data_IF_954955467773
#
_entry.id   IF_954955467773
#
_cell.length_a   1.000
_cell.length_b   1.000
_cell.length_c   1.000
_cell.angle_alpha   90.00
_cell.angle_beta   90.00
_cell.angle_gamma   90.00
#
_symmetry.space_group_name_H-M   'P 1'
#
loop_
_entity.id
_entity.type
_entity.pdbx_description
1 polymer ?
#
# COMPACT_ATOMS: atom_id res chain seq x y z
N UNK A 1 -6.45 15.83 -13.89
CA UNK A 1 -6.73 16.42 -12.87
C UNK A 1 -5.27 16.71 -12.36
N UNK A 2 -4.31 17.64 -12.29
CA UNK A 2 -2.95 17.88 -11.46
C UNK A 2 -2.86 17.72 -10.48
N UNK A 3 -4.16 17.12 -9.78
CA UNK A 3 -4.03 17.15 -8.11
C UNK A 3 -4.32 15.69 -7.68
N UNK A 4 -4.57 14.61 -8.48
CA UNK A 4 -4.73 13.45 -8.00
C UNK A 4 -3.18 12.90 -7.21
N UNK A 5 -2.01 13.12 -7.98
CA UNK A 5 -0.59 12.72 -7.15
C UNK A 5 -0.23 13.73 -5.84
N UNK A 6 -1.00 14.68 -5.68
CA UNK A 6 -0.54 15.43 -4.74
C UNK A 6 -0.50 14.62 -3.44
N UNK A 7 0.52 14.39 -2.61
CA UNK A 7 0.51 14.30 -1.18
C UNK A 7 -0.56 14.35 -0.11
N UNK A 8 -1.20 15.43 -0.02
CA UNK A 8 -2.47 15.90 0.72
C UNK A 8 -3.32 15.15 0.13
N UNK A 9 -3.45 14.59 -0.65
CA UNK A 9 -4.44 13.52 -0.80
C UNK A 9 -4.28 12.20 0.20
N UNK A 10 -2.86 11.64 0.35
CA UNK A 10 -3.07 10.80 1.30
C UNK A 10 -2.44 11.03 3.15
N UNK A 11 -2.90 12.45 2.94
CA UNK A 11 -2.99 12.81 4.76
C UNK A 11 -4.68 12.98 4.72
N UNK A 12 -4.67 12.40 6.21
CA UNK A 12 -6.54 12.64 6.66
C UNK A 12 -6.77 13.76 6.95
N UNK A 13 -6.29 14.59 7.77
CA UNK A 13 -6.41 16.11 7.75
C UNK A 13 -6.78 16.59 6.83
N UNK A 14 -5.97 16.59 5.96
CA UNK A 14 -6.19 17.73 4.32
C UNK A 14 -7.46 16.66 3.92
N UNK A 15 -7.26 15.70 3.92
CA UNK A 15 -8.78 14.95 2.75
C UNK A 15 -9.98 15.19 3.73
N UNK A 16 -9.86 15.26 4.78
CA UNK A 16 -11.02 16.06 6.00
C UNK A 16 -11.51 17.08 5.41
N UNK A 17 -10.41 18.07 5.25
CA UNK A 17 -10.59 19.43 4.90
C UNK A 17 -11.44 19.54 3.65
N UNK A 18 -10.70 19.34 2.64
CA UNK A 18 -10.76 19.09 1.12
C UNK A 18 -11.78 18.32 1.01
N UNK A 19 -12.21 17.45 1.32
CA UNK A 19 -13.38 16.30 0.91
C UNK A 19 -13.28 16.01 -0.42
N UNK A 20 -11.58 15.54 -0.31
CA UNK A 20 -10.61 14.71 -1.30
C UNK A 20 -9.50 14.05 -0.93
N UNK A 21 -9.33 12.67 -1.65
CA UNK A 21 -8.58 12.06 -1.29
C UNK A 21 -7.82 11.00 -2.16
N UNK A 22 -7.38 9.90 -1.44
CA UNK A 22 -7.02 8.94 -2.17
C UNK A 22 -8.02 7.95 -1.65
N UNK A 23 -8.36 6.90 -2.86
CA UNK A 23 -9.32 5.96 -2.48
C UNK A 23 -9.66 5.47 -1.38
N UNK A 24 -7.71 5.06 -0.83
CA UNK A 24 -7.91 4.19 0.65
C UNK A 24 -7.52 5.16 2.04
N UNK A 25 -7.52 6.52 1.85
CA UNK A 25 -7.53 7.62 2.47
C UNK A 25 -9.00 7.51 3.07
N UNK A 26 -9.72 8.11 2.00
CA UNK A 26 -11.20 7.81 1.83
C UNK A 26 -11.73 6.84 2.59
N UNK A 27 -11.37 5.28 2.73
CA UNK A 27 -11.48 4.50 2.84
C UNK A 27 -11.35 4.37 3.99
N UNK A 28 -10.15 4.70 4.71
CA UNK A 28 -10.24 4.43 5.98
C UNK A 28 -11.05 5.63 6.71
N UNK A 29 -12.15 6.68 6.36
CA UNK A 29 -12.51 7.44 7.05
C UNK A 29 -14.09 6.72 6.72
N UNK A 30 -14.44 6.39 5.62
CA UNK A 30 -15.84 5.68 5.32
C UNK A 30 -15.86 4.37 6.77
N UNK A 31 -14.49 3.34 7.15
CA UNK A 31 -14.65 2.33 7.91
C UNK A 31 -14.54 2.89 9.48
N UNK A 32 -13.96 4.11 9.30
CA UNK A 32 -14.00 4.71 10.81
C UNK A 32 -15.19 4.65 11.10
N UNK A 33 -16.05 5.74 10.66
CA UNK A 33 -17.17 6.12 10.87
C UNK A 33 -18.46 5.04 11.06
N UNK A 34 -18.22 4.28 10.00
CA UNK A 34 -19.50 2.79 10.28
C UNK A 34 -18.82 2.32 11.49
N UNK A 35 -17.40 2.33 11.87
CA UNK A 35 -17.47 1.20 13.27
C UNK A 35 -17.95 1.90 14.40
N UNK A 36 -17.75 3.49 13.89
CA UNK A 36 -18.20 4.28 15.69
C UNK A 36 -20.29 4.15 15.42
N UNK A 37 -20.51 3.86 14.36
CA UNK A 37 -21.90 3.21 14.32
C UNK A 37 -22.30 1.70 14.95
N UNK A 38 -20.93 1.42 14.71
CA UNK A 38 -21.08 -0.51 15.29
C UNK A 38 -21.19 -1.38 14.11
N UNK A 39 -21.07 -0.83 12.82
CA UNK A 39 -21.08 -1.39 11.97
C UNK A 39 -19.15 -1.98 11.92
N UNK A 40 -19.57 -3.46 10.95
CA UNK A 40 -18.36 -4.14 10.54
C UNK A 40 -17.98 -3.70 9.40
N UNK A 41 -16.70 -3.07 9.57
CA UNK A 41 -16.06 -2.21 8.60
C UNK A 41 -14.49 -2.83 7.92
N UNK A 42 -14.21 -3.43 6.74
CA UNK A 42 -13.06 -3.82 6.30
C UNK A 42 -12.75 -3.47 4.96
N UNK A 43 -11.31 -3.01 4.90
CA UNK A 43 -10.69 -2.82 3.54
C UNK A 43 -10.71 -4.48 2.85
N UNK A 44 -10.69 -4.44 1.60
CA UNK A 44 -10.56 -5.39 0.45
C UNK A 44 -9.30 -5.92 -0.03
N UNK A 45 -8.97 -6.80 -0.52
CA UNK A 45 -7.55 -7.44 -1.33
C UNK A 45 -8.04 -7.17 -2.59
N UNK A 46 -8.94 -6.43 -3.24
CA UNK A 46 -8.82 -6.64 -4.07
C UNK A 46 -7.86 -5.58 -5.41
N UNK A 47 -7.32 -6.14 -6.56
CA UNK A 47 -6.29 -5.19 -7.59
C UNK A 47 -6.55 -4.45 -7.74
N UNK A 48 -5.72 -3.45 -7.70
CA UNK A 48 -5.78 -2.44 -8.27
C UNK A 48 -6.50 -1.38 -8.14
N UNK A 49 -7.34 -1.19 -7.34
CA UNK A 49 -8.65 -0.59 -6.96
C UNK A 49 -9.20 -0.72 -5.35
N UNK A 50 -9.04 0.18 -4.70
CA UNK A 50 -9.30 0.09 -3.03
C UNK A 50 -10.69 0.39 -2.53
N UNK A 51 -11.18 -0.93 -2.47
CA UNK A 51 -12.72 -1.31 -1.89
C UNK A 51 -12.72 -1.53 -0.29
N UNK A 52 -14.18 -1.41 0.46
CA UNK A 52 -14.50 -1.66 1.50
C UNK A 52 -15.77 -2.51 1.59
N UNK A 53 -15.80 -2.99 2.38
CA UNK A 53 -17.02 -4.03 2.91
C UNK A 53 -17.82 -3.24 4.30
N UNK A 54 -19.13 -3.25 4.31
CA UNK A 54 -19.68 -3.06 5.31
C UNK A 54 -20.79 -4.14 5.65
N UNK A 55 -20.53 -4.23 7.20
CA UNK A 55 -21.61 -5.51 7.75
C UNK A 55 -22.63 -4.57 8.34
N UNK A 56 -23.38 -5.07 8.30
CA UNK A 56 -24.43 -4.73 9.62
C UNK A 56 -26.00 -5.62 9.48
N UNK A 57 -26.36 -6.73 10.73
CA UNK A 57 -27.86 -7.38 10.68
C UNK A 57 -27.37 -8.14 9.68
N UNK A 58 -26.51 -8.97 9.50
CA UNK A 58 -26.28 -10.09 8.38
C UNK A 58 -26.27 -9.70 6.67
N UNK A 59 -26.55 -8.28 6.36
CA UNK A 59 -26.23 -7.66 5.23
C UNK A 59 -25.17 -7.69 5.27
N UNK A 60 -23.98 -7.42 3.69
CA UNK A 60 -23.00 -6.88 3.50
C UNK A 60 -23.02 -6.18 2.32
N UNK A 61 -22.39 -4.86 2.36
CA UNK A 61 -22.25 -4.05 1.00
C UNK A 61 -20.74 -4.22 0.88
N UNK A 62 -20.13 -3.77 -0.34
CA UNK A 62 -18.87 -3.51 -0.96
C UNK A 62 -19.05 -1.96 -1.60
N UNK A 63 -18.34 -1.53 -0.74
CA UNK A 63 -18.46 0.47 -1.38
C UNK A 63 -17.31 0.53 -2.33
N UNK A 64 -17.26 1.47 -3.05
CA UNK A 64 -15.99 2.18 -3.74
C UNK A 64 -15.77 3.64 -3.28
N UNK A 65 -15.06 3.68 -2.32
CA UNK A 65 -14.63 5.14 -1.94
C UNK A 65 -14.53 6.33 -2.87
N UNK A 66 -13.83 5.69 -4.02
CA UNK A 66 -13.23 6.45 -4.99
C UNK A 66 -14.53 7.56 -6.00
N UNK A 67 -16.02 6.74 -5.97
CA UNK A 67 -16.96 6.62 -6.66
C UNK A 67 -17.99 6.92 -5.62
N UNK A 68 -18.19 8.01 -4.75
CA UNK A 68 -18.42 8.43 -3.92
C UNK A 68 -19.49 7.30 -3.26
N UNK A 69 -18.73 6.31 -2.60
CA UNK A 69 -18.74 5.06 -1.89
C UNK A 69 -19.94 4.41 -2.47
N UNK A 70 -20.39 4.83 -3.83
CA UNK A 70 -21.29 3.91 -4.78
C UNK A 70 -21.37 2.09 -3.85
N UNK A 71 -22.14 1.64 -3.65
CA UNK A 71 -22.49 -0.27 -3.80
C UNK A 71 -21.80 -0.87 -5.03
N UNK A 72 -21.19 -1.86 -4.96
CA UNK A 72 -20.79 -2.44 -6.57
C UNK A 72 -21.53 -3.73 -6.14
N UNK A 73 -22.30 -4.44 -7.27
CA UNK A 73 -22.67 -5.85 -7.15
C UNK A 73 -21.57 -6.77 -7.76
N UNK A 74 -21.87 -7.82 -7.58
CA UNK A 74 -20.50 -9.02 -8.12
C UNK A 74 -20.70 -8.84 -9.69
N UNK A 75 -21.36 -8.47 -10.40
CA UNK A 75 -21.22 -7.64 -12.12
C UNK A 75 -20.23 -6.81 -12.21
N UNK A 76 -20.22 -5.85 -11.30
CA UNK A 76 -19.51 -4.38 -12.01
C UNK A 76 -18.15 -4.69 -11.07
N UNK A 77 -17.62 -5.10 -9.90
CA UNK A 77 -16.54 -6.10 -9.68
C UNK A 77 -15.70 -7.15 -10.80
N UNK A 78 -16.53 -7.72 -11.52
CA UNK A 78 -16.24 -8.55 -12.18
C UNK A 78 -15.47 -7.45 -13.55
N UNK A 79 -16.19 -6.40 -14.03
CA UNK A 79 -15.92 -5.27 -15.07
C UNK A 79 -14.54 -4.49 -14.09
N UNK A 80 -14.50 -3.95 -13.04
CA UNK A 80 -13.82 -3.55 -12.30
C UNK A 80 -12.47 -4.08 -12.74
N UNK A 81 -12.39 -5.65 -12.15
CA UNK A 81 -11.71 -6.64 -12.65
C UNK A 81 -11.02 -6.52 -13.94
N UNK A 82 -11.69 -6.57 -14.31
CA UNK A 82 -10.92 -6.76 -16.33
C UNK A 82 -10.22 -5.82 -16.37
N UNK A 83 -10.97 -4.43 -16.22
CA UNK A 83 -9.76 -2.99 -16.36
C UNK A 83 -8.86 -3.02 -15.83
N UNK A 84 -8.64 -3.70 -14.45
CA UNK A 84 -7.32 -3.73 -14.01
C UNK A 84 -6.17 -4.56 -14.13
N UNK A 85 -6.53 -5.78 -14.55
CA UNK A 85 -5.65 -7.06 -14.56
C UNK A 85 -5.92 -7.95 -15.69
N UNK A 86 -7.10 -7.43 -16.72
CA UNK A 86 -6.98 -7.72 -18.42
C UNK A 86 -8.33 -8.63 -18.24
N UNK A 87 -8.58 -8.95 -19.61
CA UNK A 87 -10.06 -9.09 -20.44
C UNK A 87 -10.31 -10.25 -19.72
N UNK A 88 -9.42 -11.16 -19.30
CA UNK A 88 -9.06 -12.68 -18.75
C UNK A 88 -9.42 -13.08 -17.40
N UNK A 89 -9.56 -11.37 -16.76
CA UNK A 89 -9.09 -11.73 -15.36
C UNK A 89 -10.49 -12.00 -14.90
N UNK A 90 -10.38 -13.63 -13.58
CA UNK A 90 -12.12 -13.63 -13.23
C UNK A 90 -11.46 -13.55 -12.16
N UNK A 91 -12.97 -13.36 -11.68
CA UNK A 91 -13.00 -12.37 -9.83
C UNK A 91 -13.29 -14.09 -8.72
N UNK A 92 -12.09 -13.91 -8.09
CA UNK A 92 -12.05 -15.08 -6.76
C UNK A 92 -12.00 -14.39 -5.61
N UNK A 93 -12.34 -15.53 -4.42
CA UNK A 93 -13.09 -14.75 -3.10
C UNK A 93 -12.23 -14.41 -2.53
N UNK A 94 -10.95 -14.69 -2.73
CA UNK A 94 -9.67 -14.13 -1.95
C UNK A 94 -9.56 -12.33 -2.78
N UNK A 95 -10.21 -12.55 -3.95
CA UNK A 95 -10.19 -10.94 -4.31
C UNK A 95 -11.08 -9.65 -3.37
N UNK A 96 -11.96 -10.31 -2.77
CA UNK A 96 -12.88 -9.40 -1.96
C UNK A 96 -13.10 -9.92 -0.42
N UNK A 97 -11.68 -10.61 -0.37
CA UNK A 97 -11.83 -11.33 1.17
C UNK A 97 -11.29 -10.06 2.04
N UNK A 98 -11.67 -9.76 3.46
CA UNK A 98 -11.56 -8.54 4.15
C UNK A 98 -9.75 -8.49 4.63
N UNK A 99 -9.00 -7.53 4.41
CA UNK A 99 -7.68 -7.27 5.31
C UNK A 99 -7.38 -6.58 6.33
N UNK A 100 -6.52 -6.91 7.30
CA UNK A 100 -6.07 -6.22 8.62
C UNK A 100 -5.99 -4.75 8.26
N UNK A 101 -6.25 -4.21 9.29
CA UNK A 101 -5.97 -2.52 9.25
C UNK A 101 -4.18 -2.23 9.13
N UNK A 102 -3.77 -3.02 9.36
CA UNK A 102 -2.04 -2.98 9.26
C UNK A 102 -2.11 -2.86 7.43
N UNK A 103 -2.58 -3.74 6.66
CA UNK A 103 -2.78 -3.81 5.36
C UNK A 103 -2.86 -2.26 4.49
N UNK A 104 -4.34 -2.00 5.25
CA UNK A 104 -4.98 -0.94 4.81
C UNK A 104 -4.13 0.37 4.47
N UNK A 105 -3.38 0.28 6.44
CA UNK A 105 -2.60 1.51 6.50
C UNK A 105 -0.66 1.47 5.85
N UNK A 106 -0.35 0.26 5.47
CA UNK A 106 0.80 -0.26 5.07
C UNK A 106 0.59 0.24 3.31
N UNK A 107 -0.81 -0.14 2.73
CA UNK A 107 -1.45 0.93 1.01
C UNK A 107 -1.56 2.17 1.32
N UNK A 108 -1.81 2.99 2.27
CA UNK A 108 -1.75 4.11 2.36
C UNK A 108 -0.20 4.48 2.19
N UNK A 109 0.44 4.03 3.18
CA UNK A 109 1.92 4.53 3.81
C UNK A 109 2.64 4.44 1.96
N UNK A 110 2.63 2.98 1.16
CA UNK A 110 3.41 2.64 -0.33
C UNK A 110 2.46 3.84 -1.02
N UNK A 111 1.38 4.29 -1.11
CA UNK A 111 0.85 5.72 -2.00
C UNK A 111 1.91 6.72 -1.50
N UNK A 112 1.83 7.16 -0.94
CA UNK A 112 2.75 7.87 -0.25
C UNK A 112 4.32 8.01 -0.77
N UNK A 113 5.15 6.78 -0.29
CA UNK A 113 6.12 6.15 -0.71
C UNK A 113 6.40 6.37 -2.31
N UNK A 114 5.69 5.68 -2.93
CA UNK A 114 5.52 5.91 -4.50
C UNK A 114 5.79 7.55 -5.21
N UNK A 115 4.86 8.31 -4.23
CA UNK A 115 4.89 9.84 -4.79
C UNK A 115 6.09 10.37 -4.63
N UNK A 116 6.47 10.15 -2.96
CA UNK A 116 7.50 10.87 -3.26
C UNK A 116 9.38 10.18 -3.82
N UNK A 117 9.14 9.20 -4.06
CA UNK A 117 10.37 8.35 -4.92
C UNK A 117 9.98 9.03 -6.14
N UNK A 118 8.78 9.34 -7.05
CA UNK A 118 8.69 9.60 -7.90
C UNK A 118 8.98 11.40 -8.56
N UNK A 119 9.17 11.95 -7.34
CA UNK A 119 8.89 13.32 -7.07
C UNK A 119 10.55 13.94 -6.49
N UNK A 120 11.39 12.40 -6.73
CA UNK A 120 12.85 12.41 -6.53
C UNK A 120 13.40 12.67 -4.59
N UNK A 121 12.25 12.45 -3.75
CA UNK A 121 12.57 13.00 -2.47
C UNK A 121 12.86 11.96 -1.49
N UNK A 122 14.09 11.38 -2.03
CA UNK A 122 14.21 10.37 -1.41
C UNK A 122 14.14 10.17 0.31
N UNK A 123 14.66 11.50 0.79
CA UNK A 123 15.00 11.55 2.08
C UNK A 123 13.37 11.06 2.76
N UNK A 124 12.66 11.28 2.44
CA UNK A 124 11.32 11.86 2.85
C UNK A 124 10.42 10.05 2.36
N UNK A 125 10.91 9.59 1.57
CA UNK A 125 10.47 8.36 1.14
C UNK A 125 11.10 7.42 2.15
N UNK A 126 12.47 7.12 2.81
CA UNK A 126 13.28 6.75 3.85
C UNK A 126 12.12 6.42 4.81
N UNK A 127 12.06 8.13 5.35
CA UNK A 127 11.01 8.14 6.45
C UNK A 127 9.85 7.17 6.86
N UNK A 128 9.11 7.29 5.66
CA UNK A 128 8.04 6.54 5.60
C UNK A 128 8.25 5.51 5.22
N UNK A 129 9.00 4.72 4.66
CA UNK A 129 9.77 3.24 4.74
C UNK A 129 10.08 2.84 6.45
N UNK A 130 10.68 3.85 6.97
CA UNK A 130 11.07 3.37 8.25
C UNK A 130 9.74 3.71 9.35
N UNK A 131 8.88 4.39 9.25
CA UNK A 131 7.59 4.42 9.90
C UNK A 131 6.50 2.62 9.56
N UNK A 132 6.91 2.51 8.03
CA UNK A 132 5.94 1.37 7.78
C UNK A 132 6.58 0.09 8.27
N UNK A 133 8.16 0.14 8.65
CA UNK A 133 9.08 -0.67 9.28
C UNK A 133 8.68 -1.16 10.64
N UNK A 134 8.07 0.25 11.35
CA UNK A 134 7.27 0.22 13.14
C UNK A 134 6.69 -1.11 13.04
N UNK A 135 5.70 -0.90 12.55
CA UNK A 135 4.15 -1.83 12.21
C UNK A 135 4.15 -2.91 11.54
N UNK A 136 5.48 -3.34 10.65
CA UNK A 136 5.55 -4.51 9.60
C UNK A 136 6.92 -4.86 9.51
N UNK A 137 7.73 -4.95 10.71
CA UNK A 137 9.09 -5.10 10.39
C UNK A 137 9.53 -6.36 10.14
N UNK A 138 8.52 -7.29 9.82
CA UNK A 138 8.75 -8.70 8.85
C UNK A 138 8.66 -8.80 7.71
N UNK A 139 8.56 -7.72 6.66
CA UNK A 139 8.33 -7.61 5.66
C UNK A 139 9.45 -6.98 4.84
N UNK A 140 9.93 -8.46 3.94
CA UNK A 140 11.31 -8.28 3.49
C UNK A 140 11.55 -7.19 2.62
N UNK A 141 10.07 -7.05 1.46
CA UNK A 141 10.21 -5.68 0.41
C UNK A 141 10.63 -4.25 1.21
N UNK A 142 9.66 -3.96 2.69
CA UNK A 142 10.27 -3.07 3.05
C UNK A 142 11.64 -2.61 3.17
N UNK A 143 12.31 -3.49 3.97
CA UNK A 143 13.55 -3.43 3.98
C UNK A 143 14.37 -3.35 2.60
N UNK A 144 14.47 -3.95 1.37
CA UNK A 144 14.88 -3.62 0.34
C UNK A 144 14.66 -2.65 0.36
N UNK A 145 13.50 -1.98 0.06
CA UNK A 145 12.95 -0.66 -0.37
C UNK A 145 14.11 0.41 0.48
N UNK A 146 13.89 0.40 1.82
CA UNK A 146 14.69 0.87 2.39
C UNK A 146 16.47 0.83 2.10
N UNK A 147 16.90 -0.09 1.78
CA UNK A 147 18.04 -0.28 1.37
C UNK A 147 18.48 0.44 0.05
N UNK A 148 17.35 -0.05 -1.41
CA UNK A 148 17.56 0.89 -2.12
C UNK A 148 17.34 2.34 -2.06
N UNK A 149 16.86 3.18 -1.20
CA UNK A 149 16.51 4.12 -1.28
C UNK A 149 17.80 4.78 -0.66
N UNK A 150 18.25 4.37 0.34
CA UNK A 150 19.60 4.30 1.20
C UNK A 150 20.78 4.12 -0.20
N UNK A 151 21.01 3.77 -1.24
CA UNK A 151 21.41 3.89 -2.10
C UNK A 151 21.76 5.15 -2.99
N UNK A 152 20.53 5.72 -3.21
CA UNK A 152 20.47 6.59 -3.96
C UNK A 152 20.75 7.85 -3.01
N UNK A 153 20.59 7.72 -1.84
CA UNK A 153 21.12 8.81 -1.14
C UNK A 153 22.65 9.06 -0.74
N UNK A 154 23.16 7.79 -1.42
CA UNK A 154 24.97 7.68 -0.98
C UNK A 154 24.90 6.80 0.53
N UNK A 155 23.87 6.97 1.24
CA UNK A 155 24.13 6.06 2.79
C UNK A 155 24.71 4.37 2.41
N UNK A 156 25.69 4.33 2.06
CA UNK A 156 26.10 2.89 1.89
C UNK A 156 26.00 1.80 2.97
N UNK A 157 26.61 2.28 3.63
CA UNK A 157 26.69 0.95 4.87
C UNK A 157 24.96 0.93 6.11
N UNK A 158 23.80 1.89 5.77
CA UNK A 158 22.76 1.63 6.25
C UNK A 158 22.10 1.07 5.13
N UNK A 159 22.49 1.10 4.00
CA UNK A 159 21.49 0.44 2.74
C UNK A 159 21.80 -1.07 2.84
N UNK A 160 23.31 -1.75 2.98
CA UNK A 160 23.90 -2.71 3.16
C UNK A 160 22.88 -3.49 4.56
N UNK A 161 23.01 -2.63 5.32
CA UNK A 161 22.11 -3.32 6.63
C UNK A 161 20.57 -3.65 6.46
N UNK A 162 19.74 -2.41 5.77
CA UNK A 162 19.04 -2.86 5.20
C UNK A 162 18.20 -3.96 4.30
N UNK A 163 19.28 -4.11 3.21
CA UNK A 163 19.43 -5.12 2.22
C UNK A 163 19.70 -6.84 2.95
N UNK A 164 20.70 -6.70 3.84
CA UNK A 164 20.82 -8.04 4.89
C UNK A 164 19.66 -8.77 5.83
N UNK A 165 19.15 -7.41 6.17
CA UNK A 165 17.61 -7.44 6.72
C UNK A 165 16.52 -8.62 5.76
N UNK A 166 16.51 -7.35 4.55
CA UNK A 166 16.01 -8.25 3.40
C UNK A 166 15.56 -9.43 3.37
N UNK A 167 17.58 -9.63 2.84
CA UNK A 167 17.88 -11.09 2.66
C UNK A 167 17.33 -12.17 3.39
N UNK A 168 17.22 -11.56 4.62
CA UNK A 168 17.27 -12.82 5.68
C UNK A 168 15.81 -13.01 6.37
N UNK A 169 14.94 -11.69 5.57
CA UNK A 169 13.42 -12.01 6.02
C UNK A 169 12.97 -12.74 4.57
N UNK A 170 13.43 -12.64 3.50
CA UNK A 170 13.00 -13.38 2.14
C UNK A 170 12.71 -14.73 2.53
N UNK A 171 11.62 -15.30 2.00
CA UNK A 171 11.41 -16.65 1.78
C UNK A 171 11.00 -16.71 0.08
N UNK A 172 10.97 -16.11 -0.79
CA UNK A 172 11.06 -16.40 -2.61
C UNK A 172 12.66 -16.05 -2.88
N UNK A 173 13.49 -17.54 -3.13
CA UNK A 173 14.07 -17.93 -3.32
C UNK A 173 14.68 -16.80 -5.12
N UNK A 174 14.34 -16.52 -5.98
CA UNK A 174 14.47 -15.79 -7.09
C UNK A 174 14.92 -14.37 -6.18
N UNK A 175 13.82 -13.55 -5.43
CA UNK A 175 14.18 -12.12 -4.77
C UNK A 175 15.07 -12.17 -3.96
N UNK A 176 15.15 -13.20 -3.02
CA UNK A 176 16.26 -12.98 -2.02
C UNK A 176 17.31 -13.44 -2.96
N UNK A 177 17.86 -13.89 -4.01
CA UNK A 177 19.08 -14.00 -4.86
C UNK A 177 19.41 -12.75 -5.62
N UNK A 178 18.29 -11.72 -6.30
CA UNK A 178 18.35 -10.68 -6.46
C UNK A 178 19.09 -9.56 -5.68
N UNK A 179 18.41 -9.39 -4.55
CA UNK A 179 18.66 -8.38 -3.15
C UNK A 179 20.16 -8.81 -2.78
N UNK A 180 20.35 -10.18 -2.72
CA UNK A 180 22.06 -10.86 -2.14
C UNK A 180 22.94 -10.41 -3.17
N UNK A 181 22.57 -10.67 -4.49
CA UNK A 181 23.46 -10.15 -5.26
C UNK A 181 23.84 -8.30 -5.30
N UNK A 182 22.59 -7.61 -5.06
CA UNK A 182 22.68 -6.40 -5.27
C UNK A 182 23.51 -5.90 -4.04
N UNK A 183 23.50 -6.32 -2.52
CA UNK A 183 24.37 -6.68 -1.55
C UNK A 183 25.51 -6.86 -1.73
N UNK A 184 26.16 -8.05 -2.86
CA UNK A 184 27.52 -8.07 -2.54
C UNK A 184 28.22 -7.17 -3.67
N UNK A 185 27.15 -6.47 -4.40
CA UNK A 185 28.02 -5.43 -5.43
C UNK A 185 27.75 -4.16 -4.50
N UNK A 186 27.56 -3.91 -3.57
CA UNK A 186 27.37 -2.75 -3.22
C UNK A 186 28.56 -3.11 -1.87
N UNK A 187 28.87 -3.87 -1.65
CA UNK A 187 30.11 -4.33 -0.83
C UNK A 187 31.58 -4.04 -1.32
N UNK A 188 31.66 -4.52 -2.56
CA UNK A 188 32.68 -4.32 -3.76
C UNK A 188 32.96 -2.91 -4.12
N UNK A 189 31.88 -1.60 -3.99
CA UNK A 189 32.41 -0.58 -4.13
C UNK A 189 32.51 0.47 -2.93
N UNK A 190 32.53 -0.36 -1.56
CA UNK A 190 33.03 0.27 0.30
C UNK A 190 34.28 -0.17 0.00
N UNK A 191 35.13 -1.37 -0.80
CA UNK A 191 36.14 -1.85 -0.66
C UNK A 191 36.89 -1.25 -1.37
#
# INVERSE_FOLDING_TARGET
DQTYDDLQNADLMNVIERRKGLPVALGILYMHTARTQGWRAYGLNFPGHFLISLERNGERAILDPFHEGVSRSPHELRELLKLVAGRDAELNAEMYAPVPDRAVLLRLQSNIRLRLVQMQRFERAVEIVESMLLFAPGQSELWRDLGMLNVQLGNLSTAIHALESSVELETNDPRRQETAALLQALRRRMN
#
